data_IF_314611684292
#
_entry.id   IF_314611684292
#
_cell.length_a   1.000
_cell.length_b   1.000
_cell.length_c   1.000
_cell.angle_alpha   90.00
_cell.angle_beta   90.00
_cell.angle_gamma   90.00
#
_symmetry.space_group_name_H-M   'P 1'
#
loop_
_entity.id
_entity.type
_entity.pdbx_description
1 polymer ?
#
# COMPACT_ATOMS: atom_id res chain seq x y z
N UNK A 1 -15.88 -18.76 5.71
CA UNK A 1 -16.42 -17.53 4.73
C UNK A 1 -15.02 -17.51 3.77
N UNK A 2 -14.77 -17.21 2.66
CA UNK A 2 -13.66 -17.13 1.89
C UNK A 2 -13.64 -15.75 1.83
N UNK A 3 -12.62 -14.98 1.77
CA UNK A 3 -12.58 -14.05 2.47
C UNK A 3 -11.50 -13.34 0.81
N UNK A 4 -11.99 -12.46 -0.22
CA UNK A 4 -11.82 -12.31 -1.69
C UNK A 4 -9.97 -11.77 -1.75
N UNK A 5 -9.77 -10.74 -1.06
CA UNK A 5 -8.27 -10.82 -1.15
C UNK A 5 -7.54 -11.80 -0.87
N UNK A 6 -7.77 -12.73 0.23
CA UNK A 6 -6.93 -14.30 0.16
C UNK A 6 -7.09 -15.20 -1.06
N UNK A 7 -8.17 -15.08 -2.26
CA UNK A 7 -8.33 -15.47 -3.06
C UNK A 7 -7.71 -15.09 -4.13
N UNK A 8 -7.56 -13.64 -4.25
CA UNK A 8 -6.94 -12.97 -5.26
C UNK A 8 -5.27 -13.16 -5.00
N UNK A 9 -4.77 -13.37 -4.25
CA UNK A 9 -3.24 -13.52 -3.37
C UNK A 9 -2.95 -14.73 -3.53
N UNK A 10 -3.83 -16.17 -3.40
CA UNK A 10 -3.85 -17.10 -3.73
C UNK A 10 -3.54 -17.58 -4.99
N UNK A 11 -4.19 -17.05 -6.23
CA UNK A 11 -4.17 -17.14 -7.34
C UNK A 11 -3.53 -16.16 -8.22
N UNK A 12 -2.45 -15.07 -7.37
CA UNK A 12 -2.02 -14.19 -7.67
C UNK A 12 -0.30 -14.69 -7.50
N UNK A 13 -0.05 -16.10 -6.67
CA UNK A 13 1.00 -16.49 -6.26
C UNK A 13 1.35 -17.92 -6.75
N UNK A 14 -0.39 -18.47 -7.98
CA UNK A 14 -0.34 -19.24 -8.31
C UNK A 14 -0.08 -21.01 -6.99
N UNK A 15 -1.06 -20.42 -5.44
CA UNK A 15 -1.20 -21.43 -5.25
C UNK A 15 -1.93 -22.37 -5.19
N UNK A 16 -2.29 -23.39 -4.98
CA UNK A 16 -3.30 -24.45 -5.08
C UNK A 16 -4.86 -24.03 -4.81
N UNK A 17 -5.79 -24.27 -5.32
CA UNK A 17 -7.29 -24.33 -5.35
C UNK A 17 -7.68 -24.17 -4.06
N UNK A 18 -8.26 -23.24 -2.88
CA UNK A 18 -8.54 -23.60 -2.00
C UNK A 18 -7.68 -23.01 -0.41
N UNK A 19 -6.28 -23.43 -1.02
CA UNK A 19 -5.04 -22.78 -0.51
C UNK A 19 -5.35 -21.39 0.13
N UNK A 20 -4.95 -21.68 1.47
CA UNK A 20 -5.48 -19.63 2.58
C UNK A 20 -3.63 -19.66 2.53
N UNK A 21 -3.63 -18.36 1.83
CA UNK A 21 -2.06 -18.16 1.96
C UNK A 21 -1.77 -17.33 3.03
N UNK A 22 -2.70 -16.70 4.31
CA UNK A 22 -2.17 -17.20 5.36
C UNK A 22 -2.63 -18.22 6.41
N UNK A 23 -1.83 -18.98 6.21
CA UNK A 23 -1.23 -20.03 7.37
C UNK A 23 -1.88 -19.36 8.63
N UNK A 24 -1.08 -18.51 9.16
CA UNK A 24 -1.45 -17.92 10.89
C UNK A 24 -3.08 -17.64 10.99
N UNK A 25 -3.86 -17.27 10.08
CA UNK A 25 -4.97 -16.86 10.79
C UNK A 25 -6.34 -18.88 11.02
N UNK A 26 -5.17 -18.35 12.28
CA UNK A 26 -6.88 -19.34 13.16
C UNK A 26 -7.69 -18.95 13.55
N UNK A 27 -8.08 -17.49 13.55
CA UNK A 27 -9.18 -16.92 14.01
C UNK A 27 -9.40 -16.09 12.86
N UNK A 28 -10.27 -15.25 13.09
CA UNK A 28 -10.47 -14.16 11.90
C UNK A 28 -9.69 -12.86 11.69
N UNK A 29 -9.32 -12.98 10.11
CA UNK A 29 -8.09 -11.99 10.18
C UNK A 29 -8.78 -10.60 10.40
N UNK A 30 -7.03 -9.94 10.61
CA UNK A 30 -7.34 -8.48 11.18
C UNK A 30 -7.71 -8.13 9.91
N UNK A 31 -8.86 -6.39 9.79
CA UNK A 31 -9.64 -6.43 9.00
C UNK A 31 -8.60 -5.51 7.95
N UNK A 32 -8.66 -5.37 6.92
CA UNK A 32 -8.18 -4.37 5.63
C UNK A 32 -8.94 -3.37 5.39
N UNK A 33 -10.48 -3.32 5.96
CA UNK A 33 -11.40 -2.07 5.74
C UNK A 33 -12.09 -2.45 6.60
N UNK A 34 -13.45 -1.62 7.00
CA UNK A 34 -14.49 -1.22 7.55
C UNK A 34 -15.80 -1.33 6.42
N UNK A 35 -16.94 -1.77 6.88
CA UNK A 35 -18.24 -1.99 5.86
C UNK A 35 -19.23 -1.48 7.19
N UNK A 36 -20.42 -0.69 7.38
CA UNK A 36 -20.95 -0.18 8.46
C UNK A 36 -20.81 -0.85 9.52
N UNK A 37 -19.45 -0.10 10.19
CA UNK A 37 -19.06 -0.77 11.49
C UNK A 37 -18.58 -2.20 11.54
N UNK A 38 -18.41 -2.74 10.69
CA UNK A 38 -18.18 -4.09 10.84
C UNK A 38 -16.73 -4.39 10.26
N UNK A 39 -15.69 -5.02 10.57
CA UNK A 39 -14.24 -5.12 10.14
C UNK A 39 -14.13 -6.39 8.95
N UNK A 40 -13.89 -6.27 7.39
CA UNK A 40 -13.89 -6.71 6.46
C UNK A 40 -12.56 -7.38 6.31
N UNK A 41 -12.33 -7.94 5.01
CA UNK A 41 -11.02 -8.19 4.44
C UNK A 41 -9.79 -9.22 5.73
N UNK A 42 -8.90 -8.96 5.23
CA UNK A 42 -7.79 -9.61 5.54
C UNK A 42 -6.22 -8.46 5.22
N UNK A 43 -5.91 -7.82 6.05
CA UNK A 43 -4.78 -6.71 5.66
C UNK A 43 -3.35 -7.67 5.33
N UNK A 44 -3.25 -8.79 5.82
CA UNK A 44 -2.08 -9.64 4.94
C UNK A 44 -2.14 -10.05 3.87
N UNK A 45 -3.41 -10.14 3.43
CA UNK A 45 -3.57 -10.63 2.02
C UNK A 45 -3.77 -9.14 1.35
N UNK A 46 -4.18 -8.34 1.42
CA UNK A 46 -3.99 -7.14 1.25
C UNK A 46 -2.72 -6.58 0.99
N UNK A 47 -2.37 -5.99 1.99
CA UNK A 47 -1.05 -6.09 1.96
C UNK A 47 0.16 -6.61 1.21
N UNK A 48 0.34 -7.70 1.36
CA UNK A 48 0.90 -8.68 0.20
C UNK A 48 0.55 -8.73 -1.09
N UNK A 49 -0.38 -8.29 -1.53
CA UNK A 49 -1.16 -7.58 -3.08
C UNK A 49 -0.82 -6.86 -3.19
N UNK A 50 -0.64 -5.39 -2.28
CA UNK A 50 0.04 -4.32 -2.51
C UNK A 50 1.19 -4.32 -2.97
N UNK A 51 1.70 -5.23 -2.11
CA UNK A 51 3.52 -5.27 -2.84
C UNK A 51 3.65 -5.91 -3.68
N UNK A 52 3.25 -6.89 -4.19
CA UNK A 52 3.68 -7.74 -5.35
C UNK A 52 2.97 -6.54 -6.05
N UNK A 53 2.07 -5.78 -6.34
CA UNK A 53 1.22 -4.78 -7.44
C UNK A 53 2.64 -3.49 -7.13
N UNK A 54 3.08 -3.13 -6.21
CA UNK A 54 3.85 -2.07 -5.88
C UNK A 54 5.39 -2.57 -6.76
N UNK A 55 5.83 -3.99 -6.83
CA UNK A 55 6.93 -4.74 -7.46
C UNK A 55 7.03 -4.57 -8.64
N UNK A 56 5.81 -5.34 -9.54
CA UNK A 56 5.24 -4.94 -10.53
C UNK A 56 5.53 -3.53 -11.38
N UNK A 57 5.08 -2.73 -10.80
CA UNK A 57 5.36 -1.44 -10.72
C UNK A 57 6.22 -0.71 -11.25
N UNK A 58 7.35 -1.13 -9.84
CA UNK A 58 9.01 -0.69 -9.72
C UNK A 58 9.70 -0.88 -10.95
N UNK A 59 9.32 -2.46 -12.01
CA UNK A 59 9.98 -2.69 -12.41
C UNK A 59 9.56 -2.13 -14.14
N UNK A 60 8.47 -1.79 -14.21
CA UNK A 60 7.89 -0.49 -15.51
C UNK A 60 8.65 0.37 -15.28
N UNK A 61 8.71 0.96 -13.81
CA UNK A 61 9.10 2.43 -13.57
C UNK A 61 10.47 2.40 -13.50
N UNK A 62 11.13 1.60 -13.34
CA UNK A 62 12.68 1.33 -12.80
C UNK A 62 13.71 2.86 -13.56
N UNK A 63 13.37 3.11 -14.31
CA UNK A 63 14.21 4.10 -14.92
C UNK A 63 14.04 5.63 -14.36
N UNK A 64 12.77 5.58 -14.25
CA UNK A 64 12.53 7.01 -13.36
C UNK A 64 12.54 6.74 -11.49
N UNK A 65 12.56 5.54 -11.43
CA UNK A 65 12.41 5.08 -9.80
C UNK A 65 14.35 5.50 -9.48
N UNK A 66 14.80 4.57 -10.11
CA UNK A 66 16.19 4.85 -9.86
C UNK A 66 16.89 6.46 -10.01
N UNK A 67 16.49 6.86 -11.02
CA UNK A 67 17.21 8.75 -11.27
C UNK A 67 16.49 9.12 -9.72
N UNK A 68 15.33 9.27 -9.33
CA UNK A 68 14.83 9.61 -8.53
C UNK A 68 15.31 8.85 -6.70
N UNK A 69 16.26 8.10 -7.01
CA UNK A 69 16.44 7.21 -5.43
C UNK A 69 15.62 6.70 -4.70
N UNK A 70 14.62 6.28 -5.68
CA UNK A 70 13.00 5.76 -4.93
C UNK A 70 12.79 4.37 -5.12
N UNK A 71 13.92 3.65 -6.05
CA UNK A 71 13.48 2.51 -6.59
C UNK A 71 13.66 1.42 -5.34
N UNK A 72 14.91 1.68 -4.14
CA UNK A 72 14.60 0.63 -2.85
C UNK A 72 13.46 1.00 -2.05
N UNK A 73 12.76 1.88 -1.77
CA UNK A 73 11.91 2.40 -0.80
C UNK A 73 10.18 2.11 -1.56
N UNK A 74 10.03 1.31 -2.46
CA UNK A 74 9.15 1.27 -3.00
C UNK A 74 8.41 0.29 -2.59
N UNK A 75 9.04 -0.60 -2.30
CA UNK A 75 8.53 -2.42 -1.53
C UNK A 75 8.18 -2.03 -0.06
N UNK A 76 9.24 -0.87 0.80
CA UNK A 76 9.17 -0.18 2.12
C UNK A 76 8.22 0.49 2.32
N UNK A 77 7.77 1.32 1.09
CA UNK A 77 6.26 2.02 1.31
C UNK A 77 5.32 1.48 1.33
N UNK A 78 4.98 0.17 0.47
CA UNK A 78 4.31 -0.88 0.26
C UNK A 78 3.30 -1.77 0.97
N UNK A 79 5.06 -2.02 2.07
CA UNK A 79 4.49 -2.69 3.40
C UNK A 79 4.34 -1.86 4.62
N UNK A 80 4.46 -0.40 4.25
CA UNK A 80 3.98 0.11 5.41
C UNK A 80 3.07 1.09 5.18
N UNK A 81 2.76 1.45 4.07
CA UNK A 81 1.30 2.14 3.77
C UNK A 81 -0.06 1.59 4.60
N UNK A 82 -0.14 0.85 5.10
CA UNK A 82 -1.88 0.21 6.01
C UNK A 82 -1.37 -0.49 7.08
N UNK A 83 0.00 -0.15 7.74
CA UNK A 83 0.52 -0.51 9.03
C UNK A 83 -0.42 -0.17 10.21
N UNK A 84 -0.77 0.99 10.11
CA UNK A 84 -1.60 1.46 11.10
C UNK A 84 -2.76 1.41 11.36
N UNK A 85 -3.70 0.13 10.28
CA UNK A 85 -4.63 -1.02 10.28
C UNK A 85 -4.61 -2.14 11.22
N UNK A 86 -3.14 -2.73 12.10
CA UNK A 86 -2.60 -3.21 13.07
C UNK A 86 -3.18 -2.49 14.59
N UNK A 87 -3.03 -1.51 14.40
CA UNK A 87 -3.41 -0.51 16.05
C UNK A 87 -4.74 -1.14 16.20
N UNK A 88 -4.43 -1.02 17.92
CA UNK A 88 -6.08 -0.76 18.67
C UNK A 88 -7.22 -0.02 18.09
N UNK A 89 -6.40 1.12 17.58
CA UNK A 89 -7.98 1.88 17.84
C UNK A 89 -8.13 1.87 16.37
N UNK A 90 -7.71 1.27 15.06
CA UNK A 90 -8.29 0.96 13.96
C UNK A 90 -8.91 -0.76 14.35
N UNK A 91 -8.49 -1.29 14.87
CA UNK A 91 -9.41 -2.88 15.19
C UNK A 91 -10.54 -2.84 15.48
N UNK A 92 -10.20 -2.26 17.19
CA UNK A 92 -11.43 -1.81 17.84
C UNK A 92 -12.30 -1.07 18.02
N UNK A 93 -11.63 -0.08 17.17
CA UNK A 93 -12.70 1.37 17.25
C UNK A 93 -12.94 2.08 15.86
N UNK A 94 -12.89 0.78 14.94
CA UNK A 94 -12.68 1.51 13.23
C UNK A 94 -11.97 2.25 13.09
N UNK A 95 -10.65 3.08 13.38
CA UNK A 95 -10.31 4.53 13.36
C UNK A 95 -10.14 4.61 12.08
N UNK A 96 -10.70 5.58 11.51
CA UNK A 96 -10.62 5.54 9.91
C UNK A 96 -9.37 6.67 9.68
N UNK A 97 -8.65 7.16 10.71
CA UNK A 97 -7.01 7.97 9.74
C UNK A 97 -5.81 6.93 10.30
N UNK A 98 -5.83 5.55 9.89
CA UNK A 98 -5.11 4.75 9.95
C UNK A 98 -3.90 5.42 9.00
N UNK A 99 -3.52 5.87 7.71
CA UNK A 99 -2.59 6.12 6.88
C UNK A 99 -1.78 7.46 8.34
N UNK A 100 -2.16 8.24 8.88
CA UNK A 100 -1.37 8.76 9.76
C UNK A 100 -0.19 7.87 10.84
N UNK A 101 -1.17 6.93 11.35
CA UNK A 101 -0.08 5.82 12.30
C UNK A 101 0.59 4.98 11.62
N UNK A 102 0.33 4.89 10.27
CA UNK A 102 1.42 4.31 9.39
C UNK A 102 2.39 4.91 8.95
N UNK A 103 2.41 6.47 8.80
CA UNK A 103 3.42 7.27 8.79
C UNK A 103 4.34 7.32 9.97
N UNK A 104 4.02 7.29 10.81
CA UNK A 104 4.22 7.34 12.54
C UNK A 104 4.93 6.10 12.12
N UNK A 105 4.98 4.90 12.18
CA UNK A 105 5.21 3.13 11.89
C UNK A 105 6.30 3.46 10.62
N UNK A 106 5.98 3.89 9.77
CA UNK A 106 7.03 4.40 8.79
C UNK A 106 8.28 4.85 8.76
N UNK A 107 8.47 6.20 9.86
CA UNK A 107 9.18 6.65 10.09
C UNK A 107 10.07 5.98 11.15
N UNK A 108 9.65 5.26 12.41
CA UNK A 108 10.35 4.82 13.18
C UNK A 108 11.30 3.84 12.83
N UNK A 109 10.44 3.16 12.01
CA UNK A 109 10.48 1.08 11.11
C UNK A 109 12.17 1.83 10.56
N UNK A 110 12.22 2.75 9.33
CA UNK A 110 12.66 3.39 8.39
C UNK A 110 14.11 3.92 9.11
N UNK A 111 13.75 4.75 10.53
CA UNK A 111 15.35 4.94 11.21
C UNK A 111 15.50 4.18 11.97
N UNK A 112 14.90 2.98 12.01
CA UNK A 112 15.84 1.46 12.67
C UNK A 112 16.31 0.87 12.12
N UNK A 113 16.30 0.73 10.71
CA UNK A 113 16.66 0.52 9.24
C UNK A 113 18.01 1.34 8.97
N UNK A 114 18.12 2.50 9.53
CA UNK A 114 19.21 3.44 9.02
C UNK A 114 19.01 3.98 8.11
N UNK A 115 18.01 4.03 7.53
CA UNK A 115 17.27 5.52 6.39
C UNK A 115 17.26 6.82 6.98
N UNK A 116 17.88 7.71 6.24
CA UNK A 116 18.56 8.93 6.44
C UNK A 116 17.25 9.83 6.06
N UNK A 117 17.49 10.89 5.93
CA UNK A 117 16.34 11.77 5.85
C UNK A 117 15.13 11.44 4.89
N UNK A 118 15.74 10.63 4.07
CA UNK A 118 14.60 10.06 2.90
C UNK A 118 13.62 9.25 3.87
N UNK A 119 13.41 9.01 5.08
CA UNK A 119 12.22 8.31 5.25
C UNK A 119 11.45 9.34 5.60
N UNK A 120 11.52 10.49 5.76
CA UNK A 120 10.24 11.46 6.06
C UNK A 120 9.71 11.42 4.21
N UNK A 121 10.32 11.09 2.95
CA UNK A 121 9.64 11.21 2.12
C UNK A 121 9.01 9.77 1.85
N UNK A 122 9.42 8.47 2.19
CA UNK A 122 8.33 7.30 2.30
C UNK A 122 7.52 7.87 3.29
N UNK A 123 7.00 8.45 4.51
CA UNK A 123 6.39 8.41 5.50
C UNK A 123 5.29 9.41 5.22
N UNK A 124 5.54 10.21 4.01
CA UNK A 124 5.04 11.59 3.93
C UNK A 124 4.41 10.51 2.78
N UNK A 125 4.43 9.76 1.59
CA UNK A 125 3.74 9.38 0.86
C UNK A 125 2.84 8.36 1.45
N UNK A 126 3.53 7.32 2.32
CA UNK A 126 2.50 6.58 3.35
C UNK A 126 1.06 7.47 3.61
N UNK A 127 1.48 8.99 4.19
CA UNK A 127 0.58 9.40 4.81
C UNK A 127 -0.47 9.93 3.75
N UNK A 128 -0.29 10.38 2.84
CA UNK A 128 -0.97 10.59 1.64
C UNK A 128 -1.66 9.65 1.05
N UNK A 129 -1.50 7.98 1.17
CA UNK A 129 -1.85 7.25 0.24
C UNK A 129 -3.08 7.04 -0.26
N UNK A 130 -4.46 7.41 0.63
CA UNK A 130 -5.35 7.73 0.54
C UNK A 130 -6.17 9.30 0.36
N UNK A 131 -5.46 9.87 -0.01
CA UNK A 131 -5.90 11.58 -0.79
C UNK A 131 -6.54 10.90 -2.08
N UNK A 132 -7.09 11.14 -2.83
CA UNK A 132 -7.37 10.88 -4.24
C UNK A 132 -6.29 12.01 -4.88
N UNK A 133 -6.16 11.70 -6.39
CA UNK A 133 -5.08 12.55 -6.68
C UNK A 133 -5.83 14.09 -7.15
N UNK A 134 -5.46 14.48 -6.59
CA UNK A 134 -5.23 16.26 -6.13
C UNK A 134 -3.87 16.28 -5.63
N UNK A 135 -3.40 16.08 -7.06
CA UNK A 135 -1.70 16.63 -6.71
C UNK A 135 -1.67 18.05 -7.57
N UNK A 136 -2.65 18.66 -7.85
CA UNK A 136 -2.48 20.35 -7.90
C UNK A 136 -2.72 21.32 -6.92
N UNK A 137 -3.26 20.19 -5.63
CA UNK A 137 -3.53 21.05 -4.82
C UNK A 137 -2.70 20.77 -3.86
N UNK A 138 -2.25 19.60 -3.51
CA UNK A 138 -0.77 18.91 -2.71
C UNK A 138 0.77 19.90 -3.48
N UNK A 139 0.48 20.39 -4.88
CA UNK A 139 2.20 21.00 -4.80
C UNK A 139 1.76 22.40 -4.85
N UNK A 140 0.40 23.34 -4.97
CA UNK A 140 0.24 24.26 -4.51
C UNK A 140 0.48 24.72 -2.82
N UNK A 141 0.00 24.32 -1.63
CA UNK A 141 -0.01 24.52 -0.72
C UNK A 141 0.59 23.15 0.22
N UNK A 142 1.17 23.61 1.16
CA UNK A 142 1.95 22.63 2.04
C UNK A 142 0.45 22.19 2.76
N UNK A 143 0.61 20.97 3.33
CA UNK A 143 -0.35 20.28 4.39
C UNK A 143 -1.15 21.50 5.42
N UNK A 144 -2.06 21.91 5.39
CA UNK A 144 -2.60 22.52 5.73
C UNK A 144 -2.45 22.42 7.58
N UNK A 145 -1.72 23.81 8.28
CA UNK A 145 -1.32 23.61 9.59
C UNK A 145 -2.78 22.93 10.60
N UNK A 146 -3.78 23.36 10.12
CA UNK A 146 -4.75 22.49 11.04
C UNK A 146 -5.19 21.00 10.71
N UNK A 147 -4.70 20.68 9.48
CA UNK A 147 -4.60 18.90 8.90
C UNK A 147 -3.91 18.44 10.26
N UNK A 148 -2.70 19.34 10.35
CA UNK A 148 -1.71 18.72 11.15
C UNK A 148 -2.00 18.68 12.73
N UNK A 149 -2.77 19.90 13.05
CA UNK A 149 -2.93 19.55 14.56
C UNK A 149 -3.99 18.80 15.05
N UNK A 150 -5.16 18.32 13.83
CA UNK A 150 -6.26 17.43 14.11
C UNK A 150 -5.86 16.01 13.74
N UNK A 151 -4.69 15.78 13.59
CA UNK A 151 -3.84 14.50 13.76
C UNK A 151 -3.75 13.79 15.17
N UNK A 152 -5.01 12.96 15.50
CA UNK A 152 -4.28 12.49 16.82
C UNK A 152 -3.17 12.54 17.73
N UNK A 153 -3.08 12.91 18.69
CA UNK A 153 -1.51 13.60 19.47
C UNK A 153 -1.10 12.40 20.73
N UNK A 154 -1.63 11.40 20.12
CA UNK A 154 -1.22 9.98 21.48
C UNK A 154 -0.59 8.80 20.63
N UNK A 155 0.22 8.09 21.57
CA UNK A 155 0.67 6.90 20.72
C UNK A 155 -0.24 5.75 20.53
N UNK A 156 0.09 5.39 19.27
CA UNK A 156 -0.40 3.59 18.94
C UNK A 156 0.09 2.70 19.35
N UNK A 157 -1.41 1.82 19.92
CA UNK A 157 -0.64 0.52 19.93
C UNK A 157 -1.11 -0.64 19.54
N UNK A 158 -0.15 -1.80 18.50
CA UNK A 158 -0.55 -2.93 18.10
C UNK A 158 -1.28 -3.77 18.78
N UNK A 159 -2.41 -4.16 18.34
CA UNK A 159 -3.37 -5.29 18.72
C UNK A 159 -2.56 -6.46 18.48
N UNK A 160 -3.05 -7.06 19.74
CA UNK A 160 -2.66 -8.13 20.49
C UNK A 160 -1.88 -9.53 19.05
N UNK A 161 -2.72 -9.46 18.22
CA UNK A 161 -2.68 -10.61 16.66
C UNK A 161 -2.00 -9.79 15.91
N UNK A 162 -1.58 -7.99 15.84
CA UNK A 162 -0.44 -7.95 14.81
C UNK A 162 1.10 -8.26 14.41
N UNK A 163 1.41 -9.20 15.61
CA UNK A 163 2.79 -10.12 15.37
C UNK A 163 2.26 -11.55 14.56
N UNK A 164 1.34 -12.07 15.00
CA UNK A 164 1.26 -13.20 13.96
C UNK A 164 0.58 -13.26 12.51
N UNK A 165 -0.43 -11.40 12.25
CA UNK A 165 -0.56 -11.27 10.70
C UNK A 165 1.07 -10.95 10.17
N UNK A 166 2.33 -9.98 11.19
CA UNK A 166 3.08 -9.55 10.42
C UNK A 166 4.11 -11.15 9.62
N UNK A 167 4.31 -12.11 11.07
CA UNK A 167 5.09 -13.21 10.72
C UNK A 167 4.12 -14.14 9.41
N UNK A 168 3.35 -13.94 9.05
CA UNK A 168 2.72 -14.60 7.86
C UNK A 168 2.84 -13.65 7.04
N UNK A 169 3.06 -12.19 6.95
CA UNK A 169 3.02 -11.72 5.98
C UNK A 169 4.60 -11.80 5.10
N UNK A 170 5.50 -12.31 6.55
CA UNK A 170 6.94 -12.11 6.01
C UNK A 170 7.02 -13.73 5.74
N UNK A 171 6.11 -14.57 5.87
CA UNK A 171 6.55 -15.96 5.10
C UNK A 171 5.66 -15.87 3.39
N UNK A 172 4.67 -14.51 3.37
CA UNK A 172 4.15 -14.66 1.75
C UNK A 172 4.78 -13.86 1.18
N UNK A 173 5.47 -12.61 1.89
CA UNK A 173 6.79 -11.96 0.58
C UNK A 173 7.71 -12.85 0.21
N UNK A 174 8.20 -13.82 1.30
CA UNK A 174 9.28 -14.59 0.32
C UNK A 174 8.65 -15.49 -0.09
N UNK A 175 7.63 -16.42 -0.46
CA UNK A 175 7.24 -17.18 -1.29
C UNK A 175 7.36 -16.38 -2.59
N UNK A 176 6.71 -14.83 -2.74
CA UNK A 176 6.81 -13.85 -3.75
C UNK A 176 8.11 -13.28 -4.33
N UNK A 177 9.59 -14.11 -3.62
CA UNK A 177 10.51 -13.53 -4.08
C UNK A 177 10.62 -11.73 -3.47
N UNK A 178 10.08 -11.48 -2.27
CA UNK A 178 10.32 -10.20 -2.29
C UNK A 178 10.46 -9.98 -0.62
N UNK A 179 11.51 -10.58 -0.22
CA UNK A 179 12.02 -10.50 0.72
C UNK A 179 12.69 -8.81 2.06
N UNK A 180 12.01 -9.13 3.22
CA UNK A 180 11.96 -7.59 3.86
C UNK A 180 12.22 -7.52 5.18
N UNK A 181 12.92 -7.08 6.08
CA UNK A 181 12.74 -6.90 7.39
C UNK A 181 11.96 -6.47 7.56
N UNK A 182 11.34 -5.31 6.94
CA UNK A 182 9.93 -4.12 7.71
C UNK A 182 9.18 -5.12 8.75
N UNK A 183 8.44 -6.19 8.04
CA UNK A 183 7.32 -7.08 9.26
C UNK A 183 7.91 -6.82 10.40
N UNK A 184 9.18 -7.75 10.47
CA UNK A 184 9.80 -7.89 11.69
C UNK A 184 9.96 -6.90 12.58
N UNK A 185 10.59 -5.68 11.95
CA UNK A 185 10.36 -4.29 12.63
C UNK A 185 9.85 -3.70 12.82
N UNK A 186 8.32 -3.82 12.29
CA UNK A 186 7.11 -3.64 12.95
C UNK A 186 6.80 -4.14 14.10
N UNK A 187 6.99 -5.45 14.23
CA UNK A 187 6.83 -6.44 15.09
C UNK A 187 7.56 -6.32 16.32
N UNK A 188 8.41 -5.95 16.62
CA UNK A 188 9.88 -5.74 17.62
C UNK A 188 8.89 -4.88 19.02
N UNK A 189 7.91 -3.38 18.07
CA UNK A 189 7.64 -2.65 19.07
C UNK A 189 5.92 -2.84 19.03
N UNK A 190 5.65 -2.48 20.18
CA UNK A 190 4.07 -2.88 20.48
C UNK A 190 3.80 -1.57 20.49
N UNK A 191 4.17 -0.45 21.12
CA UNK A 191 3.43 0.98 21.40
C UNK A 191 4.84 2.37 20.54
N UNK A 192 4.12 3.41 19.70
CA UNK A 192 5.00 3.83 18.82
C UNK A 192 4.49 5.66 19.23
N UNK A 193 5.40 6.09 19.96
CA UNK A 193 5.25 7.22 19.91
C UNK A 193 4.63 8.22 18.90
N UNK A 194 4.30 9.28 19.09
CA UNK A 194 4.20 10.19 17.86
C UNK A 194 4.46 11.57 18.39
N UNK A 195 6.21 11.64 18.02
CA UNK A 195 7.01 12.65 18.59
C UNK A 195 6.54 14.33 17.56
N UNK A 196 6.09 15.26 18.05
CA UNK A 196 5.47 17.30 17.45
C UNK A 196 6.82 16.76 16.49
N UNK A 197 7.99 17.15 16.58
CA UNK A 197 8.97 16.77 15.59
C UNK A 197 8.81 15.94 14.06
N UNK A 198 8.92 14.81 14.46
CA UNK A 198 8.21 13.72 13.71
C UNK A 198 6.93 13.76 12.88
N UNK A 199 5.93 14.52 13.48
CA UNK A 199 4.46 15.07 12.51
C UNK A 199 5.12 15.98 11.92
N UNK A 200 5.41 17.38 12.38
CA UNK A 200 5.59 18.60 11.28
C UNK A 200 7.02 17.97 10.43
N UNK A 201 7.93 16.75 10.51
CA UNK A 201 8.78 16.74 9.53
C UNK A 201 7.90 15.90 8.12
N UNK A 202 7.22 14.71 8.93
CA UNK A 202 6.28 14.47 7.61
C UNK A 202 5.09 15.29 7.22
N UNK A 203 4.75 15.97 7.49
CA UNK A 203 3.66 16.97 6.87
C UNK A 203 4.67 17.92 6.23
N UNK A 204 5.64 18.34 6.40
CA UNK A 204 6.44 19.52 5.85
C UNK A 204 7.23 19.09 4.93
N UNK A 205 7.28 17.71 4.60
CA UNK A 205 8.49 17.24 3.55
C UNK A 205 7.92 17.85 1.66
N UNK A 206 8.40 18.82 1.69
CA UNK A 206 8.20 19.78 0.64
C UNK A 206 9.00 19.42 -0.58
N UNK A 207 9.06 18.15 -1.06
CA UNK A 207 9.54 17.36 -1.83
C UNK A 207 8.77 16.76 -2.63
N UNK A 208 7.51 17.64 -3.59
CA UNK A 208 6.45 16.72 -4.49
C UNK A 208 7.62 16.03 -5.31
N UNK A 209 8.45 16.11 -6.01
CA UNK A 209 9.26 16.17 -6.56
C UNK A 209 9.46 14.17 -6.52
N UNK A 210 9.68 13.71 -5.28
CA UNK A 210 10.31 12.49 -4.86
C UNK A 210 8.82 12.09 -4.30
N UNK A 211 8.09 12.66 -3.38
CA UNK A 211 6.96 12.21 -2.62
C UNK A 211 5.79 11.91 -3.55
N UNK A 212 5.77 12.77 -4.53
CA UNK A 212 4.35 12.65 -5.39
C UNK A 212 4.59 11.14 -6.47
N UNK A 213 5.83 10.89 -6.81
CA UNK A 213 6.56 9.41 -7.52
C UNK A 213 5.83 8.31 -6.55
N UNK A 214 6.08 8.17 -5.77
CA UNK A 214 5.80 7.41 -4.50
C UNK A 214 4.49 6.85 -4.18
N UNK A 215 4.17 7.94 -3.74
CA UNK A 215 2.83 8.32 -3.83
C UNK A 215 1.80 7.90 -4.37
N UNK A 216 2.39 7.96 -5.73
CA UNK A 216 1.37 7.57 -7.08
C UNK A 216 1.78 6.01 -7.32
N UNK A 217 2.74 5.29 -7.04
CA UNK A 217 2.98 4.08 -7.10
C UNK A 217 2.45 3.51 -5.93
N UNK A 218 1.91 3.68 -4.90
CA UNK A 218 1.27 3.53 -3.46
C UNK A 218 0.14 3.69 -4.08
N UNK A 219 -0.85 4.41 -4.45
CA UNK A 219 -1.89 4.64 -4.70
C UNK A 219 -2.72 3.65 -5.74
N UNK A 220 -1.41 3.08 -6.92
CA UNK A 220 -2.02 2.08 -7.93
C UNK A 220 -1.55 0.87 -7.22
N UNK A 221 -0.92 0.32 -6.61
CA UNK A 221 -0.53 -0.83 -5.87
C UNK A 221 -1.61 -1.01 -5.06
N UNK A 222 -2.34 0.18 -4.08
CA UNK A 222 -3.08 -0.40 -3.20
C UNK A 222 -4.65 -0.17 -3.74
N UNK A 223 -5.07 0.70 -4.65
CA UNK A 223 -6.13 0.44 -5.79
C UNK A 223 -6.31 -1.08 -6.06
N UNK A 224 -5.42 -1.26 -6.77
CA UNK A 224 -5.21 -2.92 -7.43
C UNK A 224 -5.21 -4.22 -6.55
N UNK A 225 -4.66 -4.21 -5.30
CA UNK A 225 -5.16 -4.40 -4.75
C UNK A 225 -6.70 -4.74 -3.91
N UNK A 226 -7.22 -3.54 -3.75
CA UNK A 226 -8.04 -3.22 -3.29
C UNK A 226 -9.37 -3.48 -3.94
N UNK A 227 -9.04 -3.64 -5.39
CA UNK A 227 -10.18 -4.09 -6.34
C UNK A 227 -10.06 -6.02 -6.08
N UNK A 228 -9.76 -6.57 -5.47
CA UNK A 228 -10.04 -7.76 -5.03
C UNK A 228 -11.05 -7.79 -3.92
N UNK A 229 -11.19 -6.74 -3.12
CA UNK A 229 -12.85 -6.83 -2.52
C UNK A 229 -14.32 -7.20 -2.83
N UNK A 230 -14.05 -6.73 -4.25
CA UNK A 230 -15.65 -6.85 -4.64
C UNK A 230 -15.40 -8.42 -5.70
N UNK A 231 -14.65 -9.26 -5.45
CA UNK A 231 -14.45 -10.82 -6.33
C UNK A 231 -13.67 -10.63 -7.44
N UNK A 232 -13.75 -9.13 -8.06
CA UNK A 232 -12.79 -8.98 -9.32
C UNK A 232 -11.87 -8.08 -9.39
N UNK A 233 -11.09 -9.03 -8.98
CA UNK A 233 -9.29 -8.56 -8.78
C UNK A 233 -8.94 -7.76 -10.83
N UNK A 234 -8.72 -6.41 -10.56
CA UNK A 234 -8.31 -5.84 -11.77
C UNK A 234 -7.82 -6.29 -12.97
N UNK A 235 -6.43 -7.27 -12.43
CA UNK A 235 -5.84 -8.03 -13.75
C UNK A 235 -6.31 -9.27 -14.36
N UNK A 236 -7.26 -9.87 -13.57
CA UNK A 236 -8.33 -10.55 -14.36
C UNK A 236 -9.70 -9.83 -15.01
N UNK A 237 -10.24 -8.82 -14.12
CA UNK A 237 -11.04 -8.51 -15.20
C UNK A 237 -10.40 -7.56 -16.88
N UNK A 238 -9.29 -7.03 -16.80
CA UNK A 238 -8.19 -7.21 -18.36
C UNK A 238 -8.23 -8.03 -18.61
N UNK A 239 -8.43 -9.09 -18.31
CA UNK A 239 -8.37 -10.54 -18.94
C UNK A 239 -9.50 -10.99 -20.22
N UNK A 240 -10.37 -10.44 -19.46
CA UNK A 240 -11.85 -10.33 -20.01
C UNK A 240 -12.02 -8.89 -20.93
N UNK A 241 -11.98 -7.89 -20.67
CA UNK A 241 -11.65 -6.45 -21.23
C UNK A 241 -10.79 -6.60 -22.53
N UNK A 242 -9.33 -6.85 -21.90
CA UNK A 242 -8.20 -7.00 -22.91
C UNK A 242 -8.11 -7.49 -24.00
N UNK A 243 -8.95 -8.79 -23.70
CA UNK A 243 -9.44 -9.66 -25.65
C UNK A 243 -10.36 -8.27 -26.31
N UNK A 244 -10.65 -7.22 -26.12
CA UNK A 244 -11.23 -5.91 -26.78
C UNK A 244 -10.62 -4.93 -27.54
N UNK A 245 -9.61 -4.78 -27.07
CA UNK A 245 -8.86 -3.91 -27.20
C UNK A 245 -7.90 -2.57 -25.93
N UNK A 246 -6.74 -2.54 -25.56
CA UNK A 246 -6.00 -1.88 -24.73
C UNK A 246 -6.04 -0.44 -25.15
N UNK A 247 -5.95 0.35 -26.17
CA UNK A 247 -6.36 1.44 -26.53
C UNK A 247 -7.54 2.21 -26.73
N UNK A 248 -8.72 1.62 -26.39
CA UNK A 248 -10.13 1.59 -26.12
C UNK A 248 -10.17 1.60 -24.86
N UNK A 249 -9.72 0.79 -23.97
CA UNK A 249 -9.67 0.70 -22.45
C UNK A 249 -9.15 1.75 -22.03
N UNK A 250 -7.84 1.84 -22.47
CA UNK A 250 -7.29 3.41 -21.76
C UNK A 250 -7.90 4.49 -22.62
N UNK A 251 -8.61 4.47 -23.56
CA UNK A 251 -9.38 5.85 -24.06
C UNK A 251 -10.92 5.96 -23.23
N UNK A 252 -11.51 4.89 -22.72
CA UNK A 252 -12.71 4.71 -21.78
C UNK A 252 -12.08 5.03 -20.66
N UNK A 253 -11.28 4.96 -19.87
CA UNK A 253 -10.41 5.64 -18.72
C UNK A 253 -9.93 6.94 -18.81
N UNK A 254 -9.41 7.31 -20.08
CA UNK A 254 -9.16 8.36 -20.25
C UNK A 254 -9.93 9.36 -20.80
N UNK A 255 -11.19 9.19 -20.58
CA UNK A 255 -12.06 10.25 -21.49
C UNK A 255 -12.21 11.63 -20.23
N UNK A 256 -11.13 11.74 -19.79
CA UNK A 256 -11.17 13.64 -18.83
C UNK A 256 -9.91 13.80 -18.76
N UNK A 257 -9.27 13.27 -19.79
CA UNK A 257 -8.52 14.77 -20.09
C UNK A 257 -6.77 14.37 -19.18
N UNK A 258 -5.39 15.39 -20.48
CA UNK A 258 -4.26 15.61 -19.83
C UNK A 258 -3.36 14.49 -18.99
N UNK A 259 -3.55 13.44 -19.23
CA UNK A 259 -3.19 12.31 -17.85
C UNK A 259 -2.54 11.63 -19.12
N UNK A 260 -2.70 11.57 -20.53
CA UNK A 260 -1.89 10.12 -21.44
C UNK A 260 -0.80 10.07 -21.43
N UNK A 261 0.15 10.68 -20.39
CA UNK A 261 1.54 10.43 -20.61
C UNK A 261 1.56 9.17 -19.24
N UNK A 262 0.97 9.50 -17.85
CA UNK A 262 1.18 8.87 -16.87
C UNK A 262 0.44 7.41 -16.83
N UNK A 263 -0.82 7.47 -17.92
CA UNK A 263 -1.96 6.44 -17.12
C UNK A 263 -1.23 5.17 -18.89
N UNK A 264 -0.32 5.35 -19.27
CA UNK A 264 -0.04 4.98 -20.64
C UNK A 264 0.77 3.66 -19.72
N UNK A 265 1.35 3.61 -18.52
CA UNK A 265 1.51 2.52 -18.19
C UNK A 265 0.96 1.18 -17.04
N UNK A 266 -0.67 1.77 -17.01
CA UNK A 266 -1.29 0.52 -17.20
C UNK A 266 -1.63 -0.52 -17.65
N UNK A 267 -1.16 -0.32 -18.30
CA UNK A 267 -1.11 -2.00 -19.02
C UNK A 267 -0.12 -2.80 -19.02
N UNK A 268 0.22 -4.14 -19.25
CA UNK A 268 1.82 -4.70 -18.84
C UNK A 268 2.03 -5.23 -20.59
N UNK A 269 3.06 -4.79 -21.28
CA UNK A 269 3.07 -4.84 -22.67
C UNK A 269 3.43 -6.07 -22.55
N UNK A 270 4.31 -6.46 -21.62
CA UNK A 270 4.80 -7.82 -21.17
C UNK A 270 3.86 -8.99 -21.39
N UNK A 271 3.15 -8.91 -20.75
CA UNK A 271 2.03 -9.74 -19.85
C UNK A 271 0.42 -9.98 -21.32
N UNK A 272 0.60 -9.65 -22.36
CA UNK A 272 -0.52 -9.19 -24.11
C UNK A 272 -0.05 -10.51 -24.29
N UNK A 273 1.82 -10.52 -24.30
CA UNK A 273 2.22 -11.55 -25.43
C UNK A 273 2.36 -13.05 -24.74
N UNK A 274 1.84 -13.08 -23.10
CA UNK A 274 1.92 -14.71 -22.53
C UNK A 274 0.77 -15.21 -22.69
N UNK A 275 -0.61 -14.75 -23.05
CA UNK A 275 -1.93 -15.30 -23.24
C UNK A 275 -2.01 -15.79 -24.72
N UNK A 276 -1.16 -15.64 -25.51
CA UNK A 276 -0.91 -16.24 -26.77
C UNK A 276 0.25 -17.83 -27.30
N UNK A 277 0.65 -18.29 -26.19
CA UNK A 277 0.83 -19.39 -26.13
C UNK A 277 -0.05 -20.54 -25.38
#
# INVERSE_FOLDING_TARGET
MEVPECVALARRLGLPEGARPCPGCRGPPLPSYFREGRGLGCWVAHTALSAVEAADLAEELDPLLRRLGLRGSVLDAALLHDVGKLTEEYVERAYHYHNFASAVVAEDVLARMGVGEDRFVVASAVLLHHEARHWEELLREPLPGHVIETLRGGPFRLHRSARAALEALSGLLERAGLGSEVPRLVGEKEVYEVKREVKVKIARVAVPERVLPLYWVLYEADNRAASAREGRYWLWSLGEAGRRDPLRLAGEALGQGLLAGLTAVSVPLRRARGVMG
#
